data_IF_447374520673
#
_entry.id   IF_447374520673
#
_cell.length_a   1.000
_cell.length_b   1.000
_cell.length_c   1.000
_cell.angle_alpha   90.00
_cell.angle_beta   90.00
_cell.angle_gamma   90.00
#
_symmetry.space_group_name_H-M   'P 1'
#
loop_
_entity.id
_entity.type
_entity.pdbx_description
1 polymer ?
#
# COMPACT_ATOMS: atom_id res chain seq x y z
N UNK A 1 31.11 -58.92 8.83
CA UNK A 1 29.94 -58.40 7.75
C UNK A 1 28.92 -57.84 8.86
N UNK A 2 28.88 -56.34 9.24
CA UNK A 2 27.51 -56.34 9.25
C UNK A 2 27.44 -54.74 8.95
N UNK A 3 26.40 -54.25 7.96
CA UNK A 3 26.76 -53.05 7.05
C UNK A 3 26.52 -51.93 7.66
N UNK A 4 26.91 -50.97 7.38
CA UNK A 4 26.74 -49.53 8.11
C UNK A 4 25.75 -49.36 7.07
N UNK A 5 24.55 -49.18 6.70
CA UNK A 5 24.00 -48.16 5.77
C UNK A 5 22.37 -47.53 6.67
N UNK A 6 22.66 -46.60 6.85
CA UNK A 6 21.60 -45.59 7.58
C UNK A 6 22.23 -44.52 6.58
N UNK A 7 21.70 -44.53 5.24
CA UNK A 7 21.03 -43.89 3.94
C UNK A 7 20.40 -42.49 4.85
N UNK A 8 21.56 -41.69 5.22
CA UNK A 8 20.38 -40.15 6.27
C UNK A 8 20.11 -39.08 4.38
N UNK A 9 18.83 -39.33 4.51
CA UNK A 9 17.95 -38.31 3.43
C UNK A 9 18.23 -37.20 3.30
N UNK A 10 19.40 -36.57 2.93
CA UNK A 10 19.52 -34.90 3.24
C UNK A 10 18.35 -34.60 1.91
N UNK A 11 17.63 -34.81 1.76
CA UNK A 11 16.44 -33.46 0.71
C UNK A 11 15.43 -32.55 1.66
N UNK A 12 16.72 -32.00 1.96
CA UNK A 12 16.24 -30.26 2.64
C UNK A 12 16.75 -29.66 1.38
N UNK A 13 15.68 -28.79 0.70
CA UNK A 13 16.17 -28.62 -0.40
C UNK A 13 16.72 -26.85 0.12
N UNK A 14 17.80 -27.01 0.74
CA UNK A 14 18.65 -25.56 0.74
C UNK A 14 19.85 -25.31 -0.18
N UNK A 15 19.75 -24.64 -1.02
CA UNK A 15 20.68 -24.18 -1.70
C UNK A 15 21.73 -23.38 -0.86
N UNK A 16 22.64 -23.41 -0.38
CA UNK A 16 24.08 -22.57 -0.13
C UNK A 16 23.80 -21.02 -1.00
N UNK A 17 23.24 -19.99 -0.28
CA UNK A 17 23.82 -19.09 -1.25
C UNK A 17 24.67 -18.16 0.00
N UNK A 18 25.60 -17.05 -0.53
CA UNK A 18 26.26 -16.16 -0.31
C UNK A 18 26.06 -15.09 0.69
N UNK A 19 25.74 -15.32 1.72
CA UNK A 19 25.05 -14.58 2.66
C UNK A 19 25.84 -13.29 3.58
N UNK A 20 26.83 -12.90 2.84
CA UNK A 20 27.51 -12.04 3.81
C UNK A 20 26.16 -10.52 3.11
N UNK A 21 25.52 -10.27 4.60
CA UNK A 21 24.60 -9.27 4.70
C UNK A 21 23.20 -9.64 5.00
N UNK A 22 22.80 -10.78 4.08
CA UNK A 22 22.08 -11.73 3.50
C UNK A 22 21.25 -12.05 4.76
N UNK A 23 20.08 -11.84 5.35
CA UNK A 23 18.79 -12.24 6.65
C UNK A 23 17.52 -12.86 5.82
N UNK A 24 17.69 -14.46 5.90
CA UNK A 24 16.94 -15.17 5.15
C UNK A 24 15.37 -15.22 6.38
N UNK A 25 14.76 -14.54 6.32
CA UNK A 25 13.29 -14.86 6.52
C UNK A 25 12.55 -16.11 6.07
N UNK A 26 12.85 -16.55 6.86
CA UNK A 26 12.16 -18.55 6.61
C UNK A 26 10.86 -18.60 6.66
N UNK A 27 9.97 -18.56 5.17
CA UNK A 27 8.92 -19.16 5.10
C UNK A 27 8.96 -20.69 4.95
N UNK A 28 8.15 -21.52 4.93
CA UNK A 28 8.67 -22.91 4.70
C UNK A 28 7.61 -22.62 3.13
N UNK A 29 8.16 -22.61 2.05
CA UNK A 29 6.69 -22.72 0.98
C UNK A 29 6.85 -23.93 0.61
N UNK A 30 5.76 -24.51 0.45
CA UNK A 30 5.82 -25.57 -0.29
C UNK A 30 5.30 -25.58 -1.90
N UNK A 31 5.10 -24.90 -2.23
CA UNK A 31 4.93 -24.17 -3.58
C UNK A 31 6.56 -24.51 -4.83
N UNK A 32 6.24 -25.03 -5.81
CA UNK A 32 7.03 -25.77 -7.08
C UNK A 32 8.09 -24.42 -7.74
N UNK A 33 7.21 -23.36 -7.27
CA UNK A 33 7.82 -21.92 -8.11
C UNK A 33 7.92 -20.48 -7.38
N UNK A 34 8.25 -20.54 -6.18
CA UNK A 34 8.28 -19.59 -5.23
C UNK A 34 9.37 -18.91 -4.58
N UNK A 35 9.43 -17.60 -5.30
CA UNK A 35 10.90 -16.49 -4.71
C UNK A 35 10.14 -15.64 -3.76
N UNK A 36 9.43 -16.10 -3.17
CA UNK A 36 8.75 -14.90 -2.35
C UNK A 36 8.55 -15.38 -0.80
N UNK A 37 8.75 -14.96 0.35
CA UNK A 37 8.04 -15.04 1.67
C UNK A 37 6.68 -15.08 1.21
N UNK A 38 6.19 -16.18 1.75
CA UNK A 38 4.86 -16.41 1.38
C UNK A 38 4.09 -16.22 2.60
N UNK A 39 2.62 -15.86 2.89
CA UNK A 39 2.17 -15.61 4.29
C UNK A 39 1.62 -17.04 4.34
N UNK A 40 2.29 -17.47 5.49
CA UNK A 40 2.06 -18.54 6.41
C UNK A 40 0.62 -19.48 6.98
N UNK A 41 -0.81 -18.41 6.58
CA UNK A 41 -2.36 -18.71 6.61
C UNK A 41 -2.34 -18.17 5.58
N UNK A 42 -2.25 -18.30 4.33
CA UNK A 42 -3.10 -18.21 3.01
C UNK A 42 -2.38 -18.78 1.85
N UNK A 43 -2.91 -20.03 2.01
CA UNK A 43 -2.05 -20.98 1.28
C UNK A 43 -2.89 -21.27 -0.32
N UNK A 44 -3.15 -20.30 -0.83
CA UNK A 44 -4.29 -19.89 -2.07
C UNK A 44 -3.71 -19.04 -2.97
N UNK A 45 -2.33 -18.12 -3.10
CA UNK A 45 -2.18 -17.43 -3.91
C UNK A 45 -0.95 -17.45 -3.64
N UNK A 46 0.15 -17.74 -4.64
CA UNK A 46 1.44 -17.22 -4.77
C UNK A 46 2.55 -15.56 -4.74
N UNK A 47 1.40 -15.03 -4.95
CA UNK A 47 1.78 -13.65 -5.01
C UNK A 47 1.65 -13.15 -3.98
N UNK A 48 0.93 -13.56 -2.76
CA UNK A 48 1.01 -12.50 -1.60
C UNK A 48 2.47 -12.65 -0.66
N UNK A 49 2.20 -11.43 0.23
CA UNK A 49 3.73 -11.54 0.63
C UNK A 49 3.37 -11.14 2.38
N UNK A 50 3.33 -12.12 3.12
CA UNK A 50 3.30 -11.36 4.76
C UNK A 50 4.66 -10.75 5.65
N UNK A 51 4.50 -9.98 6.19
CA UNK A 51 6.24 -9.76 6.97
C UNK A 51 5.68 -8.89 8.36
N UNK A 52 5.52 -10.27 9.15
CA UNK A 52 5.22 -9.53 10.74
C UNK A 52 4.15 -11.06 11.59
N UNK A 53 4.78 -11.03 12.46
CA UNK A 53 3.47 -12.33 13.63
C UNK A 53 2.09 -11.77 13.42
N UNK A 54 1.18 -13.17 12.78
CA UNK A 54 -0.18 -12.78 12.05
C UNK A 54 -0.52 -11.68 11.28
N UNK A 55 0.24 -11.06 10.71
CA UNK A 55 0.16 -10.51 9.37
C UNK A 55 -0.86 -11.46 8.04
N UNK A 56 -1.61 -10.87 7.63
CA UNK A 56 -2.63 -11.31 6.58
C UNK A 56 -3.02 -10.50 5.09
N UNK A 57 -2.55 -11.58 3.73
CA UNK A 57 -3.35 -10.88 2.73
C UNK A 57 -4.76 -11.81 2.46
N UNK A 58 -6.15 -10.96 2.51
CA UNK A 58 -7.34 -11.43 2.61
C UNK A 58 -7.76 -11.52 0.91
N UNK A 59 -6.79 -12.08 0.01
CA UNK A 59 -6.97 -12.56 -1.77
C UNK A 59 -7.61 -13.69 -2.39
N UNK A 60 -8.71 -13.21 -2.96
CA UNK A 60 -9.25 -14.54 -3.56
C UNK A 60 -9.31 -14.30 -4.93
N UNK A 61 -8.59 -13.85 -5.21
CA UNK A 61 -7.76 -13.69 -6.74
C UNK A 61 -6.76 -13.65 -7.04
N UNK A 62 -5.62 -14.06 -7.90
CA UNK A 62 -4.30 -13.82 -8.84
C UNK A 62 -3.63 -12.29 -8.63
N UNK A 63 -4.45 -11.21 -7.27
CA UNK A 63 -4.09 -9.99 -7.81
C UNK A 63 -2.95 -9.37 -6.93
N UNK A 64 -2.76 -10.15 -6.12
CA UNK A 64 -1.39 -10.11 -5.08
C UNK A 64 -1.56 -8.54 -3.97
N UNK A 65 -1.07 -9.31 -3.11
CA UNK A 65 -1.47 -8.17 -1.85
C UNK A 65 0.00 -8.14 -0.90
N UNK A 66 0.19 -7.30 -0.16
CA UNK A 66 1.15 -7.09 1.12
C UNK A 66 0.82 -6.38 2.24
N UNK A 67 1.30 -7.30 3.60
CA UNK A 67 0.79 -7.20 5.16
C UNK A 67 2.11 -7.18 5.59
N UNK A 68 2.46 -5.72 6.09
CA UNK A 68 3.63 -5.56 6.32
C UNK A 68 3.48 -5.19 7.87
N UNK A 69 4.32 -5.33 9.06
CA UNK A 69 4.27 -5.53 10.69
C UNK A 69 2.51 -6.39 11.00
N UNK A 70 2.90 -6.57 12.27
CA UNK A 70 2.45 -7.44 13.55
C UNK A 70 0.82 -6.89 13.13
N UNK A 71 -0.21 -7.68 12.86
CA UNK A 71 -1.39 -8.00 13.18
C UNK A 71 -2.16 -7.20 11.47
N UNK A 72 -1.14 -7.27 11.02
CA UNK A 72 -1.84 -6.23 9.15
C UNK A 72 -2.52 -6.92 8.40
N UNK A 73 -3.46 -6.27 8.11
CA UNK A 73 -4.50 -7.21 6.92
C UNK A 73 -4.30 -6.81 5.58
N UNK A 74 -3.91 -7.00 4.60
CA UNK A 74 -4.48 -6.77 3.35
C UNK A 74 -6.14 -7.05 2.65
N UNK A 75 -6.59 -6.13 2.50
CA UNK A 75 -7.71 -7.00 2.39
C UNK A 75 -7.75 -6.83 0.71
N UNK A 76 -8.73 -7.90 -0.15
CA UNK A 76 -8.83 -7.41 -1.68
C UNK A 76 -9.90 -6.64 -1.70
N UNK A 77 -8.81 -5.47 -2.53
CA UNK A 77 -9.66 -4.27 -3.54
C UNK A 77 -9.61 -4.86 -5.38
N UNK A 78 -9.07 -5.70 -5.83
CA UNK A 78 -9.05 -5.79 -6.94
C UNK A 78 -9.93 -7.04 -6.91
N UNK A 79 -11.01 -7.05 -7.14
CA UNK A 79 -11.83 -8.32 -8.13
C UNK A 79 -12.23 -8.54 -8.69
N UNK A 80 -11.30 -9.42 -9.87
CA UNK A 80 -11.74 -9.61 -11.04
C UNK A 80 -11.93 -9.16 -12.63
N UNK A 81 -11.82 -8.03 -12.11
CA UNK A 81 -11.39 -7.18 -12.92
C UNK A 81 -12.19 -5.87 -12.97
N UNK A 82 -13.19 -5.79 -11.85
CA UNK A 82 -13.63 -4.67 -11.07
C UNK A 82 -12.71 -3.87 -10.45
N UNK A 83 -12.41 -2.58 -10.82
CA UNK A 83 -11.14 -2.06 -9.79
C UNK A 83 -12.23 -1.37 -8.75
N UNK A 84 -11.84 -1.83 -7.28
CA UNK A 84 -12.45 -1.03 -6.65
C UNK A 84 -11.29 0.34 -6.82
N UNK A 85 -12.10 1.58 -7.10
CA UNK A 85 -11.16 2.80 -7.42
C UNK A 85 -11.15 3.62 -6.45
N UNK A 86 -10.19 4.12 -6.47
CA UNK A 86 -9.51 5.36 -4.81
C UNK A 86 -10.51 6.28 -4.82
N UNK A 87 -10.53 7.29 -3.89
CA UNK A 87 -11.54 8.05 -3.72
C UNK A 87 -11.30 9.84 -3.94
N UNK A 88 -12.65 9.80 -5.39
CA UNK A 88 -12.23 11.07 -5.79
C UNK A 88 -12.46 12.24 -4.66
N UNK A 89 -12.20 13.12 -4.54
CA UNK A 89 -13.01 14.15 -3.73
C UNK A 89 -13.62 15.25 -4.88
N UNK A 90 -13.05 15.45 -6.19
CA UNK A 90 -14.42 16.17 -6.75
C UNK A 90 -15.45 15.69 -7.02
N UNK A 91 -15.14 14.45 -7.44
CA UNK A 91 -17.15 13.92 -7.73
C UNK A 91 -17.47 13.30 -6.63
N UNK A 92 -16.65 12.84 -5.22
CA UNK A 92 -16.99 12.94 -3.97
C UNK A 92 -17.14 10.90 -3.98
N UNK A 93 -15.81 10.65 -4.85
CA UNK A 93 -15.67 8.96 -5.15
C UNK A 93 -16.27 8.17 -6.58
N UNK A 94 -16.93 9.42 -7.33
CA UNK A 94 -17.78 8.48 -8.46
C UNK A 94 -16.37 8.52 -9.41
N UNK A 95 -16.16 7.20 -9.81
CA UNK A 95 -15.00 7.37 -10.54
C UNK A 95 -14.94 7.55 -12.67
N UNK A 96 -15.07 8.79 -12.90
CA UNK A 96 -15.49 8.73 -14.14
C UNK A 96 -14.77 7.93 -15.56
N UNK A 97 -13.36 7.84 -15.03
CA UNK A 97 -12.31 7.21 -16.04
C UNK A 97 -12.34 5.85 -15.75
N UNK A 98 -12.91 4.95 -16.27
CA UNK A 98 -12.51 3.21 -16.01
C UNK A 98 -10.97 3.27 -16.40
N UNK A 99 -10.00 2.59 -15.55
CA UNK A 99 -8.57 1.91 -16.00
C UNK A 99 -7.69 2.92 -15.53
N UNK A 100 -7.56 3.74 -14.80
CA UNK A 100 -6.65 5.31 -14.65
C UNK A 100 -6.11 4.64 -13.84
N UNK A 101 -4.73 3.80 -13.60
CA UNK A 101 -3.71 3.95 -12.76
C UNK A 101 -3.67 5.13 -11.56
N UNK A 102 -3.70 6.44 -11.61
CA UNK A 102 -4.10 7.21 -10.88
C UNK A 102 -5.38 6.87 -9.87
N UNK A 103 -5.99 6.60 -10.10
CA UNK A 103 -7.29 6.50 -9.64
C UNK A 103 -7.91 5.20 -9.11
N UNK A 104 -7.35 4.04 -10.01
CA UNK A 104 -7.07 2.40 -9.95
C UNK A 104 -6.07 1.28 -9.61
N UNK A 105 -6.09 0.90 -8.01
CA UNK A 105 -5.45 0.13 -8.37
C UNK A 105 -5.28 -1.47 -9.19
N UNK A 106 -4.17 -1.10 -9.60
CA UNK A 106 -4.20 -2.71 -10.49
C UNK A 106 -3.85 -3.87 -9.93
N UNK A 107 -3.31 -3.75 -8.67
CA UNK A 107 -3.09 -4.73 -7.52
C UNK A 107 -3.41 -4.70 -6.21
N UNK A 108 -3.87 -5.71 -5.25
CA UNK A 108 -3.97 -5.60 -3.78
C UNK A 108 -3.18 -4.45 -3.16
N UNK A 109 -3.89 -3.72 -2.22
CA UNK A 109 -2.74 -2.71 -1.48
C UNK A 109 -1.86 -3.39 -0.99
N UNK A 110 -0.85 -2.39 -0.10
CA UNK A 110 0.11 -2.70 1.07
C UNK A 110 -0.80 -1.66 1.83
N UNK A 111 -1.03 -3.28 2.97
CA UNK A 111 -1.64 -2.89 4.48
C UNK A 111 -0.40 -2.75 5.36
N UNK A 112 -0.23 -1.54 5.97
CA UNK A 112 0.65 -1.45 7.30
C UNK A 112 -0.30 -1.87 8.49
N UNK A 113 -1.53 -1.97 8.98
CA UNK A 113 -2.45 -2.34 10.18
C UNK A 113 -3.65 -3.51 9.13
N UNK A 114 -4.61 -2.92 10.59
CA UNK A 114 -5.95 -3.60 10.28
C UNK A 114 -7.06 -2.57 10.88
N UNK A 115 -7.24 -1.85 10.07
CA UNK A 115 -8.93 -0.45 10.85
C UNK A 115 -9.71 -0.82 11.39
N UNK A 116 -10.16 -2.51 11.02
CA UNK A 116 -11.12 -3.46 11.85
C UNK A 116 -10.85 -3.08 13.24
N UNK A 117 -9.65 -3.83 13.03
CA UNK A 117 -9.12 -3.87 14.93
C UNK A 117 -8.32 -2.29 15.50
N UNK A 118 -8.45 -1.27 14.88
CA UNK A 118 -8.61 -0.04 14.97
C UNK A 118 -6.52 -0.21 14.97
N UNK A 119 -6.15 -0.55 14.58
CA UNK A 119 -4.48 -1.19 14.34
C UNK A 119 -4.03 -0.45 12.98
N UNK A 120 -3.43 0.62 13.33
CA UNK A 120 -2.89 1.66 12.53
C UNK A 120 -1.37 2.12 12.64
N UNK A 121 -0.89 2.62 11.61
CA UNK A 121 0.63 2.63 11.66
C UNK A 121 1.27 3.85 11.14
N UNK A 122 2.08 4.91 11.31
CA UNK A 122 2.51 6.42 10.54
C UNK A 122 3.41 5.74 9.68
N UNK A 123 3.62 5.98 8.53
CA UNK A 123 4.76 5.79 6.96
C UNK A 123 5.23 7.07 7.09
N UNK A 124 6.90 6.95 8.26
CA UNK A 124 7.60 8.09 7.94
C UNK A 124 8.63 8.15 7.13
N UNK A 125 9.42 9.28 6.59
CA UNK A 125 10.46 9.71 5.86
C UNK A 125 10.09 9.44 4.48
N UNK A 126 8.93 9.53 4.28
CA UNK A 126 8.11 9.99 3.00
C UNK A 126 8.60 11.06 2.30
N UNK A 127 9.56 11.04 1.51
CA UNK A 127 9.99 12.34 0.43
C UNK A 127 8.45 13.18 -0.20
N UNK A 128 8.65 14.10 -0.48
CA UNK A 128 7.36 15.06 -1.15
C UNK A 128 7.13 14.08 -2.48
N UNK A 129 5.77 14.12 -2.91
CA UNK A 129 5.63 13.38 -4.08
C UNK A 129 5.77 14.28 -5.06
N UNK A 130 6.20 13.49 -6.42
CA UNK A 130 6.49 14.44 -7.59
C UNK A 130 4.87 14.32 -8.91
N UNK A 131 4.55 12.66 -8.81
CA UNK A 131 4.03 12.19 -9.69
C UNK A 131 2.54 12.02 -9.24
N UNK A 132 1.79 11.62 -10.14
CA UNK A 132 0.16 11.50 -9.60
C UNK A 132 0.17 10.21 -8.56
N UNK A 133 1.30 9.39 -8.94
CA UNK A 133 0.82 8.25 -8.04
C UNK A 133 1.46 8.21 -6.81
N UNK A 134 2.37 9.25 -6.44
CA UNK A 134 3.14 9.10 -5.33
C UNK A 134 2.68 9.53 -4.22
N UNK A 135 3.28 8.67 -3.27
CA UNK A 135 2.69 9.28 -1.70
C UNK A 135 2.59 10.59 -1.10
N UNK A 136 1.31 11.38 -0.99
CA UNK A 136 1.97 12.60 -0.28
C UNK A 136 2.18 12.25 0.65
N UNK A 137 3.02 13.87 1.21
CA UNK A 137 3.85 13.81 2.54
C UNK A 137 2.42 14.87 3.42
N UNK A 138 2.86 15.22 5.05
CA UNK A 138 2.35 15.80 5.70
C UNK A 138 2.68 18.02 5.09
N UNK A 139 3.96 17.50 4.85
CA UNK A 139 4.48 19.49 4.47
C UNK A 139 3.83 19.97 3.40
N UNK A 140 3.47 18.89 2.49
CA UNK A 140 2.74 19.29 1.07
C UNK A 140 1.27 19.24 1.25
N UNK A 141 0.68 18.82 2.42
CA UNK A 141 -0.52 19.43 2.86
C UNK A 141 -0.68 20.30 3.45
N UNK A 142 0.21 20.88 4.30
CA UNK A 142 0.35 21.90 5.57
C UNK A 142 0.55 23.03 4.10
N UNK A 143 1.42 23.21 3.34
CA UNK A 143 1.63 24.36 1.93
C UNK A 143 0.22 24.41 1.16
N UNK A 144 -0.70 23.18 0.90
CA UNK A 144 -1.98 23.64 0.16
C UNK A 144 -2.82 24.15 1.16
N UNK A 145 -2.83 24.12 2.68
CA UNK A 145 -3.65 24.33 3.50
C UNK A 145 -3.19 26.13 3.78
N UNK A 146 -2.35 26.49 3.68
CA UNK A 146 -1.59 28.35 3.78
C UNK A 146 -1.99 28.40 2.25
N UNK A 147 -1.71 27.72 1.35
CA UNK A 147 -2.25 28.56 0.18
C UNK A 147 -4.15 28.43 0.12
N UNK A 148 -4.79 27.17 0.76
CA UNK A 148 -6.24 28.00 0.21
C UNK A 148 -6.51 29.08 1.45
N UNK A 149 -5.89 29.44 2.58
CA UNK A 149 -6.43 30.33 3.58
C UNK A 149 -5.49 31.52 3.08
N UNK A 150 -4.65 31.94 2.16
CA UNK A 150 -4.80 32.88 1.95
C UNK A 150 -5.28 33.80 0.81
N UNK A 151 -5.94 32.30 0.18
CA UNK A 151 -7.40 32.71 -0.93
C UNK A 151 -8.21 33.17 -0.61
N UNK A 152 -8.86 33.15 0.86
CA UNK A 152 -10.05 32.98 1.36
C UNK A 152 -10.35 35.12 1.35
N UNK A 153 -10.72 35.11 -0.09
CA UNK A 153 -11.07 36.51 -0.34
C UNK A 153 -11.46 37.80 0.24
N UNK A 154 -9.93 38.37 -0.34
CA UNK A 154 -10.42 39.97 -0.26
C UNK A 154 -11.16 40.47 -1.52
N UNK A 155 -12.14 40.10 -1.75
CA UNK A 155 -13.19 40.99 -2.29
C UNK A 155 -13.20 42.24 -2.21
N UNK A 156 -12.60 43.26 -2.69
CA UNK A 156 -12.40 44.42 -2.58
C UNK A 156 -13.62 44.84 -3.39
N UNK A 157 -14.57 45.40 -3.43
CA UNK A 157 -15.43 45.90 -3.78
C UNK A 157 -15.44 47.63 -3.23
N UNK A 158 -14.79 48.46 -4.09
CA UNK A 158 -14.56 49.75 -4.06
C UNK A 158 -15.88 50.16 -4.82
N UNK A 159 -17.04 51.09 -3.67
CA UNK A 159 -17.95 51.57 -4.18
C UNK A 159 -17.25 53.09 -4.52
N UNK A 160 -16.94 53.24 -5.60
CA UNK A 160 -16.73 54.80 -5.90
C UNK A 160 -17.69 55.88 -4.83
N UNK A 161 -17.36 56.49 -4.17
CA UNK A 161 -18.29 57.73 -3.41
C UNK A 161 -17.75 58.67 -4.05
N UNK A 162 -19.08 58.56 -5.27
CA UNK A 162 -19.47 60.49 -6.10
C UNK A 162 -19.18 61.29 -5.23
N UNK A 163 -18.37 62.17 -4.85
CA UNK A 163 -18.18 62.99 -4.53
C UNK A 163 -18.26 64.04 -5.22
N UNK A 164 -20.07 64.50 -5.18
CA UNK A 164 -20.50 66.07 -5.59
C UNK A 164 -20.15 66.99 -4.09
N UNK A 165 -18.88 67.57 -3.79
CA UNK A 165 -19.04 69.10 -3.07
C UNK A 165 -19.29 69.32 -4.33
N UNK A 166 -20.39 70.54 -4.21
CA UNK A 166 -20.16 71.86 -4.55
C UNK A 166 -20.85 72.66 -4.42
N UNK A 167 -21.70 73.57 -3.80
CA UNK A 167 -22.36 74.80 -4.10
C UNK A 167 -24.26 75.01 -3.68
#
# INVERSE_FOLDING_TARGET
MLEENNTINWSVNTRSVNTTGARVAGGQTREKDTTATLCGNSPGNPKNVCIGELANVQNFYNSGGLALGMFSVSPSRVNGGLLVGGYDPVTGGALDIPNNPVWHATYDPVSFGDPDLRITRQIVGVAAGHEDTDAVNVAQLKALKEWTVQQKFGFYLSAGSGGDGAH
#
